data_IF_390474681698
#
_entry.id   IF_390474681698
#
_cell.length_a   1.000
_cell.length_b   1.000
_cell.length_c   1.000
_cell.angle_alpha   90.00
_cell.angle_beta   90.00
_cell.angle_gamma   90.00
#
_symmetry.space_group_name_H-M   'P 1'
#
loop_
_entity.id
_entity.type
_entity.pdbx_description
1 polymer ?
#
# COMPACT_ATOMS: atom_id res chain seq x y z
N UNK A 1 11.77 -15.83 56.61
CA UNK A 1 11.76 -14.08 56.32
C UNK A 1 10.20 -13.23 56.69
N UNK A 2 8.84 -14.29 56.41
CA UNK A 2 8.18 -14.20 56.89
C UNK A 2 7.35 -13.66 58.51
N UNK A 3 8.15 -13.77 59.26
CA UNK A 3 8.35 -13.93 60.80
C UNK A 3 8.14 -12.88 61.31
N UNK A 4 9.05 -12.16 60.93
CA UNK A 4 9.62 -10.64 61.35
C UNK A 4 9.08 -9.46 61.49
N UNK A 5 8.18 -9.53 59.77
CA UNK A 5 7.19 -8.36 60.07
C UNK A 5 5.82 -8.43 60.96
N UNK A 6 5.40 -9.94 61.12
CA UNK A 6 4.14 -9.86 62.33
C UNK A 6 4.97 -9.48 63.51
N UNK A 7 6.12 -9.94 63.93
CA UNK A 7 6.87 -9.18 65.63
C UNK A 7 6.95 -7.75 65.16
N UNK A 8 7.01 -7.26 63.85
CA UNK A 8 7.78 -5.78 64.23
C UNK A 8 6.74 -4.62 64.69
N UNK A 9 4.95 -5.12 63.54
CA UNK A 9 4.24 -3.75 63.99
C UNK A 9 3.87 -4.50 65.67
N UNK A 10 3.63 -5.73 66.01
CA UNK A 10 2.95 -6.07 66.83
C UNK A 10 3.99 -6.25 68.32
N UNK A 11 5.46 -5.80 68.28
CA UNK A 11 6.31 -5.41 69.22
C UNK A 11 6.07 -4.42 69.44
N UNK A 12 6.07 -3.15 68.07
CA UNK A 12 5.52 -1.59 68.57
C UNK A 12 3.91 -1.65 69.68
N UNK A 13 3.22 -2.46 68.77
CA UNK A 13 2.06 -1.90 69.71
C UNK A 13 2.03 -2.75 71.23
N UNK A 14 2.77 -3.79 71.33
CA UNK A 14 3.12 -4.39 72.80
C UNK A 14 3.95 -3.80 73.61
N UNK A 15 4.80 -3.13 73.28
CA UNK A 15 5.84 -2.20 73.44
C UNK A 15 4.87 -0.86 73.99
N UNK A 16 4.41 -0.12 72.98
CA UNK A 16 3.55 0.83 73.31
C UNK A 16 2.37 0.59 74.69
N UNK A 17 1.53 -0.71 74.61
CA UNK A 17 0.86 -1.09 75.44
C UNK A 17 1.77 -1.19 76.97
N UNK A 18 2.93 -2.30 76.83
CA UNK A 18 3.39 -2.22 78.43
C UNK A 18 4.28 -0.61 78.35
N UNK A 19 4.26 -0.15 77.48
CA UNK A 19 4.91 1.93 78.25
C UNK A 19 4.08 2.32 79.01
N UNK A 20 2.85 2.04 78.49
CA UNK A 20 1.51 3.10 78.95
C UNK A 20 0.91 2.11 80.16
N UNK A 21 1.50 0.89 80.53
CA UNK A 21 1.24 -0.05 81.83
C UNK A 21 2.44 0.91 82.34
N UNK A 22 3.64 0.53 82.23
CA UNK A 22 4.57 1.06 82.96
C UNK A 22 4.68 2.68 83.39
N UNK A 23 4.63 3.25 82.93
CA UNK A 23 4.45 4.48 82.82
C UNK A 23 2.93 4.65 84.42
N UNK A 24 2.01 4.24 84.43
CA UNK A 24 1.19 4.55 85.51
C UNK A 24 2.09 3.95 86.51
N UNK A 25 3.07 2.77 86.68
CA UNK A 25 3.65 2.40 87.96
C UNK A 25 4.53 3.99 88.34
N UNK A 26 5.31 4.35 87.23
CA UNK A 26 6.22 5.09 87.38
C UNK A 26 5.29 6.57 88.05
N UNK A 27 3.89 7.18 87.29
CA UNK A 27 3.25 8.21 87.94
C UNK A 27 2.89 8.17 89.62
N UNK A 28 2.61 6.47 89.77
CA UNK A 28 2.33 6.36 91.10
C UNK A 28 2.84 6.26 92.27
N UNK A 29 4.54 6.27 92.21
CA UNK A 29 5.89 6.91 92.82
C UNK A 29 6.24 8.16 92.80
N UNK A 30 5.70 8.94 92.34
CA UNK A 30 5.73 10.63 92.56
C UNK A 30 4.30 11.37 93.15
N UNK A 31 3.25 10.75 92.95
CA UNK A 31 1.93 11.29 93.57
C UNK A 31 1.57 10.73 94.80
N UNK A 32 2.32 11.67 95.66
CA UNK A 32 2.29 11.62 97.36
C UNK A 32 0.42 11.87 97.57
N UNK A 33 0.02 10.91 98.22
CA UNK A 33 -1.31 11.25 98.79
C UNK A 33 -2.58 10.43 98.25
N UNK A 34 -2.16 9.55 97.38
CA UNK A 34 -3.29 8.66 97.30
C UNK A 34 -2.70 7.35 96.65
N UNK A 35 -1.49 6.74 97.60
CA UNK A 35 -0.86 5.15 97.05
C UNK A 35 -2.35 4.34 97.10
N UNK A 36 -2.62 3.98 95.87
CA UNK A 36 -3.06 2.78 95.64
C UNK A 36 -2.54 1.81 95.95
N UNK A 37 -2.72 0.91 97.11
CA UNK A 37 -1.13 -0.87 97.73
C UNK A 37 -1.66 -0.98 95.94
N UNK A 38 -0.09 -1.29 95.81
CA UNK A 38 -0.07 -2.05 94.64
C UNK A 38 -1.02 -4.00 94.75
N UNK A 39 -2.11 -3.73 93.52
CA UNK A 39 -2.96 -4.40 93.91
C UNK A 39 -2.64 -5.28 92.62
N UNK A 40 -2.12 -6.47 93.19
CA UNK A 40 -2.27 -7.83 92.85
C UNK A 40 -3.61 -8.26 91.21
N UNK A 41 -4.55 -7.52 91.87
CA UNK A 41 -5.78 -8.36 90.99
C UNK A 41 -5.50 -7.02 90.28
N UNK A 42 -5.83 -5.77 90.42
CA UNK A 42 -6.17 -4.45 89.18
C UNK A 42 -5.37 -4.94 88.08
N UNK A 43 -3.77 -5.23 88.75
CA UNK A 43 -2.77 -5.20 87.41
C UNK A 43 -2.90 -6.50 86.70
N UNK A 44 -3.47 -7.61 87.00
CA UNK A 44 -3.96 -8.63 86.71
C UNK A 44 -4.92 -8.55 85.83
N UNK A 45 -5.72 -7.61 85.92
CA UNK A 45 -6.92 -7.36 85.14
C UNK A 45 -6.59 -6.63 84.46
N UNK A 46 -5.75 -5.65 84.42
CA UNK A 46 -5.26 -4.92 83.36
C UNK A 46 -4.56 -5.70 82.01
N UNK A 47 -3.51 -6.83 82.63
CA UNK A 47 -2.95 -7.85 81.70
C UNK A 47 -3.62 -7.95 81.04
N UNK A 48 -4.50 -8.91 81.53
CA UNK A 48 -5.83 -9.59 80.59
C UNK A 48 -6.48 -8.95 79.85
N UNK A 49 -7.04 -7.82 80.19
CA UNK A 49 -7.52 -6.98 78.92
C UNK A 49 -6.90 -6.91 78.33
N UNK A 50 -5.32 -6.41 78.37
CA UNK A 50 -4.40 -5.96 77.21
C UNK A 50 -4.35 -6.76 76.40
N UNK A 51 -3.94 -8.58 76.87
CA UNK A 51 -4.00 -9.03 75.67
C UNK A 51 -5.57 -9.94 75.37
N UNK A 52 -6.25 -9.44 76.00
CA UNK A 52 -7.74 -9.89 74.91
C UNK A 52 -7.57 -8.80 73.59
N UNK A 53 -7.37 -7.65 74.34
CA UNK A 53 -7.62 -6.67 73.18
C UNK A 53 -6.80 -6.57 71.53
N UNK A 54 -5.37 -7.14 72.64
CA UNK A 54 -4.19 -7.40 71.31
C UNK A 54 -4.38 -9.14 70.36
N UNK A 55 -5.21 -9.70 71.19
CA UNK A 55 -5.89 -10.98 70.30
C UNK A 55 -7.01 -10.85 69.14
N UNK A 56 -7.75 -9.53 70.02
CA UNK A 56 -8.55 -9.22 68.96
C UNK A 56 -8.03 -8.78 67.45
N UNK A 57 -7.14 -7.62 68.27
CA UNK A 57 -6.95 -6.77 66.73
C UNK A 57 -6.29 -7.83 66.27
N UNK A 58 -5.10 -9.08 66.57
CA UNK A 58 -4.52 -9.78 65.72
C UNK A 58 -5.53 -10.53 64.99
N UNK A 59 -6.76 -11.12 65.57
CA UNK A 59 -7.23 -11.65 64.55
C UNK A 59 -8.19 -11.36 63.27
N UNK A 60 -8.69 -9.67 64.04
CA UNK A 60 -9.16 -8.60 62.83
C UNK A 60 -7.72 -8.53 61.80
N UNK A 61 -6.96 -8.02 62.49
CA UNK A 61 -5.82 -7.37 61.23
C UNK A 61 -4.69 -8.33 60.35
N UNK A 62 -4.91 -9.77 60.67
CA UNK A 62 -4.34 -10.53 60.49
C UNK A 62 -4.32 -11.15 59.27
N UNK A 63 -5.76 -11.17 58.56
CA UNK A 63 -6.48 -10.99 57.28
C UNK A 63 -6.18 -10.43 56.28
N UNK A 64 -6.20 -8.88 56.71
CA UNK A 64 -5.97 -7.75 55.58
C UNK A 64 -4.52 -7.39 55.79
N UNK A 65 -3.93 -7.77 56.26
CA UNK A 65 -2.09 -7.51 55.47
C UNK A 65 -1.71 -8.96 55.03
N UNK A 66 -2.54 -10.25 55.18
CA UNK A 66 -2.15 -11.52 54.24
C UNK A 66 -2.47 -11.01 52.65
N UNK A 67 -3.91 -10.61 52.81
CA UNK A 67 -3.76 -10.59 51.67
C UNK A 67 -3.24 -9.37 50.72
N UNK A 68 -3.02 -8.06 51.35
CA UNK A 68 -2.26 -6.94 50.95
C UNK A 68 -0.96 -7.49 50.58
N UNK A 69 -0.43 -8.48 51.06
CA UNK A 69 0.79 -8.60 50.71
C UNK A 69 0.89 -9.91 49.86
N UNK A 70 -0.31 -10.68 49.53
CA UNK A 70 -0.19 -11.12 48.78
C UNK A 70 -1.09 -10.95 47.06
N UNK A 71 -1.78 -10.11 47.25
CA UNK A 71 -2.22 -9.36 46.23
C UNK A 71 -0.62 -8.09 45.50
N UNK A 72 -0.33 -7.07 46.41
CA UNK A 72 0.96 -7.14 45.74
C UNK A 72 2.01 -7.74 45.44
N UNK A 73 2.40 -8.98 45.73
CA UNK A 73 3.20 -10.19 45.41
C UNK A 73 2.46 -10.79 43.85
N UNK A 74 1.41 -10.69 43.83
CA UNK A 74 0.99 -11.45 42.72
C UNK A 74 1.10 -10.11 41.50
N UNK A 75 0.48 -8.97 41.75
CA UNK A 75 0.72 -7.87 41.02
C UNK A 75 1.99 -7.73 40.39
N UNK A 76 2.90 -7.69 41.38
CA UNK A 76 4.42 -7.53 40.94
C UNK A 76 4.84 -8.88 39.87
N UNK A 77 4.36 -10.11 40.45
CA UNK A 77 4.67 -11.66 39.16
C UNK A 77 3.46 -11.16 38.03
N UNK A 78 2.46 -10.42 37.55
CA UNK A 78 2.00 -10.31 36.79
C UNK A 78 2.60 -8.98 35.85
N UNK A 79 2.27 -8.41 36.04
CA UNK A 79 3.59 -7.05 35.65
C UNK A 79 5.00 -7.84 34.97
N UNK A 80 5.49 -8.46 35.41
CA UNK A 80 6.54 -9.15 35.29
C UNK A 80 6.26 -10.01 34.14
N UNK A 81 5.63 -10.99 34.09
CA UNK A 81 4.62 -11.96 33.31
C UNK A 81 4.57 -11.04 32.11
N UNK A 82 3.55 -10.04 32.35
CA UNK A 82 3.34 -9.02 30.89
C UNK A 82 4.47 -8.25 30.36
N UNK A 83 5.47 -7.95 31.24
CA UNK A 83 6.49 -7.61 30.67
C UNK A 83 7.69 -8.60 29.50
N UNK A 84 7.75 -9.84 30.45
CA UNK A 84 8.32 -10.65 29.78
C UNK A 84 7.24 -11.24 28.54
N UNK A 85 6.21 -11.53 28.24
CA UNK A 85 5.46 -11.76 27.06
C UNK A 85 5.38 -10.42 26.18
N UNK A 86 5.30 -9.15 26.71
CA UNK A 86 5.55 -7.95 25.76
C UNK A 86 6.48 -8.11 25.28
N UNK A 87 7.68 -8.74 25.72
CA UNK A 87 9.28 -8.47 25.00
C UNK A 87 9.54 -9.26 24.48
N UNK A 88 8.89 -11.19 24.84
CA UNK A 88 9.14 -11.69 23.76
C UNK A 88 8.23 -11.97 22.41
N UNK A 89 6.79 -11.37 22.25
CA UNK A 89 5.96 -10.73 21.70
C UNK A 89 6.92 -9.83 20.71
N UNK A 90 7.62 -8.26 21.04
CA UNK A 90 8.34 -7.48 20.46
C UNK A 90 9.44 -8.49 19.25
N UNK A 91 9.90 -9.01 20.11
CA UNK A 91 11.56 -10.31 19.49
C UNK A 91 10.44 -10.81 18.37
N UNK A 92 9.26 -11.68 18.59
CA UNK A 92 8.78 -11.90 17.21
C UNK A 92 8.56 -11.65 16.45
N UNK A 93 7.93 -10.30 16.55
CA UNK A 93 7.22 -9.46 15.60
C UNK A 93 8.45 -8.74 14.72
N UNK A 94 10.14 -8.42 15.24
CA UNK A 94 10.51 -8.31 14.99
C UNK A 94 11.55 -8.65 14.28
N UNK A 95 11.54 -10.20 14.53
CA UNK A 95 12.30 -11.31 13.85
C UNK A 95 10.93 -11.79 11.84
N UNK A 96 10.00 -11.15 12.35
CA UNK A 96 9.23 -11.86 11.18
C UNK A 96 9.06 -10.61 10.56
N UNK A 97 9.33 -9.06 10.61
CA UNK A 97 9.71 -8.62 9.92
C UNK A 97 11.12 -8.25 9.34
N UNK A 98 12.14 -8.46 10.37
CA UNK A 98 13.64 -8.61 9.51
C UNK A 98 13.36 -9.89 8.09
N UNK A 99 12.29 -11.23 8.57
CA UNK A 99 12.10 -12.52 7.23
C UNK A 99 11.85 -11.72 6.07
N UNK A 100 10.31 -10.57 6.43
CA UNK A 100 9.48 -9.68 5.46
C UNK A 100 10.62 -9.22 4.82
N UNK A 101 11.67 -8.69 5.28
CA UNK A 101 12.49 -7.41 4.76
C UNK A 101 13.40 -8.24 3.72
N UNK A 102 13.96 -9.26 4.73
CA UNK A 102 14.83 -9.87 3.24
C UNK A 102 13.87 -10.92 2.15
N UNK A 103 12.83 -11.28 1.65
CA UNK A 103 11.70 -11.89 1.53
C UNK A 103 11.30 -10.67 0.74
N UNK A 104 11.29 -9.66 0.53
CA UNK A 104 11.16 -8.20 -0.15
C UNK A 104 12.31 -8.02 -1.22
N UNK A 105 13.33 -8.23 -0.43
CA UNK A 105 14.71 -7.87 -1.18
C UNK A 105 14.63 -9.14 -2.38
N UNK A 106 14.92 -10.57 -1.66
CA UNK A 106 14.64 -11.39 -2.87
C UNK A 106 13.72 -11.01 -3.65
N UNK A 107 12.46 -10.68 -3.69
CA UNK A 107 11.08 -10.32 -4.72
C UNK A 107 11.88 -9.55 -5.82
N UNK A 108 12.15 -8.49 -4.67
CA UNK A 108 12.95 -7.10 -5.49
C UNK A 108 13.85 -7.66 -6.66
N UNK A 109 14.85 -7.90 -6.46
CA UNK A 109 15.77 -8.66 -7.40
C UNK A 109 15.07 -9.55 -8.93
N UNK A 110 14.20 -10.58 -8.26
CA UNK A 110 13.30 -11.38 -9.37
C UNK A 110 12.33 -10.44 -9.74
N UNK A 111 11.42 -9.51 -9.60
CA UNK A 111 10.77 -8.18 -10.67
C UNK A 111 12.18 -7.56 -11.20
N UNK A 112 13.28 -7.03 -10.58
CA UNK A 112 14.01 -6.74 -11.49
C UNK A 112 14.33 -7.39 -13.02
N UNK A 113 14.95 -8.70 -12.52
CA UNK A 113 15.48 -9.71 -13.77
C UNK A 113 14.68 -9.92 -14.64
N UNK A 114 12.80 -9.93 -14.01
CA UNK A 114 12.12 -10.28 -14.79
C UNK A 114 11.35 -9.10 -15.70
N UNK A 115 11.44 -8.11 -15.19
CA UNK A 115 11.25 -6.62 -15.97
C UNK A 115 11.95 -6.27 -17.14
N UNK A 116 13.74 -6.67 -16.47
CA UNK A 116 14.78 -6.46 -17.69
C UNK A 116 14.66 -7.62 -19.04
N UNK A 117 14.16 -8.95 -19.07
CA UNK A 117 13.66 -10.36 -19.67
C UNK A 117 12.38 -9.61 -20.60
N UNK A 118 11.76 -9.01 -19.95
CA UNK A 118 10.33 -8.41 -20.68
C UNK A 118 10.74 -7.05 -21.35
N UNK A 119 11.33 -6.26 -21.32
CA UNK A 119 12.01 -5.16 -21.73
C UNK A 119 13.11 -5.59 -22.90
N UNK A 120 13.49 -6.83 -22.99
CA UNK A 120 14.66 -7.13 -23.82
C UNK A 120 13.38 -7.67 -24.75
N UNK A 121 12.59 -8.82 -24.17
CA UNK A 121 11.80 -9.33 -25.23
C UNK A 121 10.91 -8.14 -26.22
N UNK A 122 10.56 -7.47 -25.27
CA UNK A 122 9.94 -6.50 -26.02
C UNK A 122 10.69 -5.38 -26.98
N UNK A 123 11.68 -5.02 -26.40
CA UNK A 123 12.67 -4.02 -27.56
C UNK A 123 12.69 -5.18 -28.97
N UNK A 124 13.02 -6.88 -29.14
CA UNK A 124 12.71 -7.33 -30.12
C UNK A 124 12.05 -7.34 -31.02
N UNK A 125 10.73 -7.46 -30.46
CA UNK A 125 8.99 -7.56 -30.72
C UNK A 125 9.13 -5.69 -31.95
N UNK A 126 9.65 -5.06 -30.99
CA UNK A 126 9.09 -3.81 -31.32
C UNK A 126 10.02 -3.61 -32.82
N UNK A 127 11.16 -4.26 -32.57
CA UNK A 127 12.60 -3.66 -34.03
C UNK A 127 12.27 -4.66 -34.84
N UNK A 128 11.24 -5.98 -35.15
CA UNK A 128 10.89 -6.78 -35.83
C UNK A 128 9.77 -6.34 -36.06
N UNK A 129 8.57 -6.06 -35.52
CA UNK A 129 7.57 -5.07 -35.87
C UNK A 129 7.57 -4.04 -36.51
N UNK A 130 8.56 -2.84 -36.32
CA UNK A 130 8.75 -2.04 -36.91
C UNK A 130 9.57 -2.04 -38.22
N UNK A 131 10.19 -3.30 -38.34
CA UNK A 131 11.03 -3.49 -39.57
C UNK A 131 10.15 -3.87 -40.91
N UNK A 132 8.63 -4.98 -39.79
CA UNK A 132 7.85 -5.06 -40.89
C UNK A 132 6.88 -4.19 -41.47
N UNK A 133 6.50 -3.29 -40.48
CA UNK A 133 5.76 -1.95 -40.96
C UNK A 133 6.26 -1.23 -42.41
N UNK A 134 7.74 -0.62 -41.45
CA UNK A 134 8.82 -0.53 -42.77
C UNK A 134 8.80 -0.70 -43.93
N UNK A 135 8.47 -1.98 -44.24
CA UNK A 135 8.69 -3.02 -45.37
C UNK A 135 7.36 -2.95 -46.01
N UNK A 136 6.63 -2.96 -45.66
CA UNK A 136 4.98 -2.76 -45.98
C UNK A 136 4.37 -1.30 -46.05
N UNK A 137 5.33 -0.52 -45.81
CA UNK A 137 4.98 1.14 -45.82
C UNK A 137 5.52 1.61 -47.69
N UNK A 138 7.09 0.76 -47.72
CA UNK A 138 7.70 0.78 -48.89
C UNK A 138 7.27 -0.14 -49.96
N UNK A 139 6.51 -1.04 -49.42
CA UNK A 139 5.69 -1.91 -50.91
C UNK A 139 4.65 -1.00 -51.31
N UNK A 140 3.44 -0.70 -50.45
CA UNK A 140 2.69 0.36 -50.71
C UNK A 140 2.91 1.16 -51.23
N UNK A 141 3.98 2.23 -50.67
CA UNK A 141 4.54 3.17 -51.82
C UNK A 141 4.68 3.05 -53.47
N UNK A 142 5.95 2.01 -53.36
CA UNK A 142 6.41 1.57 -54.51
C UNK A 142 5.04 1.64 -55.32
N UNK A 143 3.42 0.87 -55.03
CA UNK A 143 2.77 0.48 -55.76
C UNK A 143 1.64 2.15 -55.80
N UNK A 144 1.77 2.97 -55.02
CA UNK A 144 1.26 4.37 -55.27
C UNK A 144 1.88 5.20 -56.31
N UNK A 145 3.16 4.76 -56.42
CA UNK A 145 4.49 5.49 -57.52
C UNK A 145 4.07 5.09 -58.65
N UNK A 146 3.84 3.71 -59.02
CA UNK A 146 3.48 3.01 -59.93
C UNK A 146 2.33 3.34 -60.47
N UNK A 147 1.28 3.51 -59.34
CA UNK A 147 -0.25 3.91 -60.17
C UNK A 147 0.21 5.02 -60.53
N UNK A 148 0.24 6.40 -59.78
CA UNK A 148 0.50 7.62 -59.97
C UNK A 148 1.56 8.17 -61.31
N UNK A 149 2.24 6.87 -61.50
CA UNK A 149 3.48 7.25 -62.36
C UNK A 149 2.26 7.05 -64.16
N UNK A 150 1.38 6.22 -64.32
CA UNK A 150 0.61 5.57 -65.26
C UNK A 150 -0.34 6.19 -64.79
N UNK A 151 -1.38 6.87 -64.61
CA UNK A 151 -2.04 7.57 -64.37
C UNK A 151 -1.77 9.37 -64.80
N UNK A 152 -0.28 9.83 -64.90
CA UNK A 152 0.16 10.78 -64.70
C UNK A 152 0.59 10.49 -66.65
N UNK A 153 0.94 9.09 -66.92
CA UNK A 153 1.57 8.89 -68.32
C UNK A 153 -0.11 8.92 -69.17
N UNK A 154 -0.73 8.61 -69.06
CA UNK A 154 -2.03 8.24 -69.18
C UNK A 154 -2.87 9.99 -69.71
N UNK A 155 -2.50 10.86 -68.52
CA UNK A 155 -2.77 12.23 -68.60
C UNK A 155 -2.28 13.19 -69.88
N UNK A 156 -0.91 12.50 -69.85
CA UNK A 156 0.13 13.54 -70.55
C UNK A 156 -0.65 13.05 -72.17
N UNK A 157 -0.34 11.84 -72.45
CA UNK A 157 -1.18 11.04 -73.84
C UNK A 157 -2.66 12.12 -73.78
N UNK A 158 -3.41 11.96 -73.35
CA UNK A 158 -4.61 12.62 -73.66
C UNK A 158 -4.61 13.79 -73.81
N UNK A 159 -3.74 14.66 -72.82
CA UNK A 159 -3.59 16.41 -73.02
C UNK A 159 -2.86 16.19 -75.31
N UNK A 160 -1.68 15.76 -75.48
CA UNK A 160 -1.17 15.51 -76.19
C UNK A 160 -2.30 14.94 -77.70
N UNK A 161 -3.14 14.11 -77.34
CA UNK A 161 -3.96 13.83 -78.32
C UNK A 161 -5.30 15.19 -78.92
N UNK A 162 -5.44 15.56 -77.34
CA UNK A 162 -5.89 16.88 -77.36
C UNK A 162 -5.67 17.85 -78.42
N UNK A 163 -4.33 18.53 -77.87
CA UNK A 163 -3.67 19.37 -78.59
C UNK A 163 -3.35 19.17 -80.19
N UNK A 164 -2.80 17.96 -80.22
CA UNK A 164 -2.63 17.26 -81.95
C UNK A 164 -4.28 17.52 -82.64
N UNK A 165 -5.61 17.32 -81.77
CA UNK A 165 -6.58 17.12 -82.49
C UNK A 165 -7.18 18.88 -82.67
N UNK A 166 -6.50 19.53 -82.12
CA UNK A 166 -6.30 21.05 -81.92
C UNK A 166 -5.96 21.77 -82.80
N UNK A 167 -4.48 21.06 -83.27
CA UNK A 167 -4.09 21.45 -84.24
C UNK A 167 -3.94 21.25 -85.76
N UNK A 168 -4.64 19.86 -85.63
CA UNK A 168 -5.37 19.40 -86.79
C UNK A 168 -6.55 20.40 -87.58
N UNK A 169 -7.54 20.68 -86.37
CA UNK A 169 -8.72 21.29 -86.79
C UNK A 169 -8.23 22.99 -87.23
N UNK A 170 -7.18 23.58 -86.54
CA UNK A 170 -6.38 24.66 -87.00
C UNK A 170 -6.08 25.00 -88.59
N UNK A 171 -5.27 23.96 -89.02
CA UNK A 171 -4.76 23.74 -90.22
C UNK A 171 -5.89 23.35 -91.01
N UNK A 172 -6.97 22.48 -90.61
CA UNK A 172 -7.69 21.73 -91.26
C UNK A 172 -8.95 23.53 -92.16
N UNK A 173 -8.73 24.16 -91.09
CA UNK A 173 -9.61 25.59 -91.31
C UNK A 173 -8.77 26.56 -92.28
N UNK A 174 -7.49 26.32 -91.86
CA UNK A 174 -6.41 27.57 -93.00
C UNK A 174 -6.87 26.87 -94.31
N UNK A 175 -6.45 25.65 -94.31
CA UNK A 175 -6.40 25.13 -95.84
C UNK A 175 -8.18 24.82 -96.59
N UNK A 176 -8.88 24.68 -95.79
CA UNK A 176 -10.31 25.12 -96.36
C UNK A 176 -10.49 26.10 -97.61
N UNK A 177 -10.53 26.25 -98.86
CA UNK A 177 -11.20 27.10 -99.70
C UNK A 177 -12.28 26.70 -100.02
N UNK A 178 -12.70 27.68 -101.08
CA UNK A 178 -14.18 27.54 -101.42
C UNK A 178 -14.20 26.24 -102.76
N UNK A 179 -13.53 26.19 -103.54
CA UNK A 179 -13.30 25.07 -103.74
C UNK A 179 -13.08 23.34 -103.34
N UNK A 180 -12.87 23.51 -102.18
CA UNK A 180 -13.16 22.22 -101.12
C UNK A 180 -14.82 21.99 -100.22
N UNK A 181 -14.84 23.08 -100.29
CA UNK A 181 -16.27 23.08 -100.04
C UNK A 181 -17.53 22.55 -100.64
N UNK A 182 -17.07 22.89 -101.95
CA UNK A 182 -17.96 22.43 -102.94
C UNK A 182 -17.56 20.69 -103.35
N UNK A 183 -16.29 20.83 -103.40
CA UNK A 183 -15.96 19.57 -103.27
C UNK A 183 -16.58 18.50 -102.56
N UNK A 184 -16.60 18.67 -101.61
CA UNK A 184 -17.09 18.05 -99.49
C UNK A 184 -18.54 18.07 -99.99
N UNK A 185 -19.52 18.85 -100.25
CA UNK A 185 -20.99 18.64 -100.89
C UNK A 185 -21.07 18.01 -102.04
N UNK A 186 -20.10 17.92 -102.68
CA UNK A 186 -20.55 16.68 -103.82
C UNK A 186 -20.22 15.15 -103.52
N UNK A 187 -19.52 15.36 -102.72
CA UNK A 187 -18.96 13.98 -101.99
C UNK A 187 -19.26 13.73 -101.19
N UNK A 188 -20.45 14.21 -100.25
CA UNK A 188 -21.69 13.92 -99.27
C UNK A 188 -22.78 13.43 -99.93
N UNK A 189 -23.28 13.96 -101.09
CA UNK A 189 -24.20 14.03 -102.08
C UNK A 189 -24.09 12.68 -102.50
N UNK A 190 -22.99 12.06 -103.37
CA UNK A 190 -22.68 11.28 -103.74
C UNK A 190 -22.41 9.85 -102.51
N UNK A 191 -21.64 10.50 -101.72
CA UNK A 191 -22.37 9.09 -100.32
C UNK A 191 -23.38 8.88 -100.42
N UNK A 192 -24.71 9.63 -100.32
CA UNK A 192 -26.16 9.66 -100.19
C UNK A 192 -26.59 8.73 -101.12
N UNK A 193 -26.78 8.96 -102.30
CA UNK A 193 -27.16 8.50 -103.48
C UNK A 193 -26.39 7.04 -103.51
N UNK A 194 -25.19 6.30 -103.24
CA UNK A 194 -24.43 5.38 -102.94
C UNK A 194 -25.71 4.83 -102.26
N UNK A 195 -25.66 4.94 -100.49
CA UNK A 195 -26.47 4.82 -99.69
C UNK A 195 -28.05 4.51 -99.88
N UNK A 196 -28.64 5.32 -100.79
CA UNK A 196 -30.05 4.99 -101.04
C UNK A 196 -30.04 4.15 -102.67
N UNK A 197 -28.92 3.80 -103.02
CA UNK A 197 -29.02 3.28 -104.64
C UNK A 197 -28.39 1.96 -104.01
N UNK A 198 -28.33 1.34 -102.29
CA UNK A 198 -28.18 -0.02 -102.13
C UNK A 198 -29.30 -0.43 -101.60
N UNK A 199 -30.71 -0.10 -101.79
CA UNK A 199 -31.69 -0.77 -101.10
C UNK A 199 -32.82 -0.79 -102.01
N UNK A 200 -32.75 -1.80 -103.42
CA UNK A 200 -33.33 -2.66 -104.13
C UNK A 200 -33.08 -3.81 -104.34
#
# INVERSE_FOLDING_TARGET
MFSKIKFSSLSGLLVLAAALLSAEWAMAAEAGAHAKAFSFTEELFKLVNTLIVVGILYKVAYHPIRNFLKDRREGIRKALEESRAAREEAEKQLAEQRSKVADLEAELVRVREQGEKERAMMRERLEEEQENQAQRLLEQTRTTIELESSKARAELQNQAASLALSLAEEMLKKELGEADQERFVENYLAKLEDRNGGSL
#
